data_IF_683587067515
#
_entry.id   IF_683587067515
#
_cell.length_a   1.000
_cell.length_b   1.000
_cell.length_c   1.000
_cell.angle_alpha   90.00
_cell.angle_beta   90.00
_cell.angle_gamma   90.00
#
_symmetry.space_group_name_H-M   'P 1'
#
loop_
_entity.id
_entity.type
_entity.pdbx_description
1 polymer ?
#
# COMPACT_ATOMS: atom_id res chain seq x y z
N UNK A 1 15.27 -9.48 9.96
CA UNK A 1 14.55 -8.35 10.65
C UNK A 1 14.74 -6.96 9.51
N UNK A 2 13.86 -6.52 9.08
CA UNK A 2 13.55 -5.83 7.70
C UNK A 2 13.63 -4.43 8.85
N UNK A 3 14.93 -3.64 8.47
CA UNK A 3 15.55 -2.29 8.53
C UNK A 3 14.95 -1.40 8.01
N UNK A 4 14.67 0.00 8.63
CA UNK A 4 14.45 1.37 7.89
C UNK A 4 14.79 1.59 6.78
N UNK A 5 15.56 1.13 6.49
CA UNK A 5 16.12 1.74 4.49
C UNK A 5 15.49 0.59 3.94
N UNK A 6 15.73 -0.99 4.66
CA UNK A 6 14.18 -2.04 3.80
C UNK A 6 12.91 -1.14 3.91
N UNK A 7 12.74 -0.68 4.46
CA UNK A 7 11.02 -0.03 4.90
C UNK A 7 10.85 0.98 3.77
N UNK A 8 11.56 2.34 3.99
CA UNK A 8 11.79 3.22 3.03
C UNK A 8 11.91 2.55 1.54
N UNK A 9 13.01 1.60 1.29
CA UNK A 9 13.13 1.70 -0.26
C UNK A 9 11.60 0.56 -1.14
N UNK A 10 11.12 -0.40 0.15
CA UNK A 10 10.21 -0.95 -0.42
C UNK A 10 8.85 -0.18 -0.09
N UNK A 11 8.57 0.99 -0.08
CA UNK A 11 7.73 1.74 -0.09
C UNK A 11 7.71 2.93 -0.94
N UNK A 12 8.63 2.65 -1.39
CA UNK A 12 8.84 3.54 -2.41
C UNK A 12 8.52 3.03 -4.09
N UNK A 13 9.20 1.61 -4.06
CA UNK A 13 8.81 0.57 -5.01
C UNK A 13 7.89 0.89 -5.08
N UNK A 14 6.40 -0.29 -3.89
CA UNK A 14 5.53 -0.10 -3.99
C UNK A 14 4.83 1.34 -4.39
N UNK A 15 4.66 2.12 -4.10
CA UNK A 15 3.78 3.58 -4.72
C UNK A 15 4.22 4.15 -5.83
N UNK A 16 5.61 3.79 -6.91
CA UNK A 16 5.53 4.15 -7.84
C UNK A 16 5.27 2.79 -8.48
N UNK A 17 5.34 1.89 -8.64
CA UNK A 17 4.27 0.55 -9.14
C UNK A 17 3.09 1.06 -9.35
N UNK A 18 2.26 1.53 -8.61
CA UNK A 18 1.37 1.76 -8.57
C UNK A 18 0.75 3.27 -8.98
N UNK A 19 1.85 4.39 -8.87
CA UNK A 19 1.57 5.66 -9.40
C UNK A 19 1.87 4.86 -11.02
N UNK A 20 2.14 4.55 -11.44
CA UNK A 20 2.62 3.87 -13.02
C UNK A 20 1.19 3.02 -13.12
N UNK A 21 0.50 2.63 -12.55
CA UNK A 21 -0.55 1.43 -13.00
C UNK A 21 0.46 0.19 -13.58
N UNK A 22 1.38 -0.09 -12.90
CA UNK A 22 2.20 -1.03 -13.91
C UNK A 22 1.19 -2.50 -13.59
N UNK A 23 1.91 -3.14 -14.38
CA UNK A 23 0.95 -4.57 -14.62
C UNK A 23 1.24 -4.96 -13.09
N UNK A 24 0.10 -6.08 -12.85
CA UNK A 24 -0.06 -6.71 -11.63
C UNK A 24 0.67 -8.04 -11.09
N UNK A 25 1.43 -8.02 -12.16
CA UNK A 25 2.62 -9.37 -11.94
C UNK A 25 3.52 -8.77 -11.08
N UNK A 26 4.00 -7.32 -11.45
CA UNK A 26 5.29 -6.50 -10.69
C UNK A 26 4.89 -6.77 -9.02
N UNK A 27 3.56 -6.33 -8.72
CA UNK A 27 3.20 -5.88 -7.76
C UNK A 27 2.67 -7.08 -6.75
N UNK A 28 2.57 -8.22 -7.27
CA UNK A 28 1.92 -9.24 -6.44
C UNK A 28 3.15 -10.20 -5.67
N UNK A 29 4.52 -10.00 -5.97
CA UNK A 29 5.69 -10.19 -5.27
C UNK A 29 5.84 -9.32 -4.03
N UNK A 30 5.32 -8.45 -3.98
CA UNK A 30 5.48 -7.38 -2.60
C UNK A 30 3.89 -7.76 -1.59
N UNK A 31 3.26 -8.54 -2.02
CA UNK A 31 2.11 -9.18 -1.02
C UNK A 31 2.21 -10.52 -0.69
N UNK A 32 1.70 -10.44 0.78
CA UNK A 32 1.96 -12.17 1.35
C UNK A 32 0.70 -12.13 0.60
N UNK A 33 1.45 -13.84 -0.02
CA UNK A 33 -0.12 -14.93 -0.50
C UNK A 33 -0.92 -15.66 0.30
N UNK A 34 -0.51 -15.64 1.84
CA UNK A 34 -1.04 -16.05 3.06
C UNK A 34 -1.45 -15.49 3.95
N UNK A 35 -2.33 -15.25 4.63
CA UNK A 35 -3.28 -14.58 5.95
C UNK A 35 -3.25 -13.02 5.53
N UNK A 36 -3.07 -12.73 4.17
CA UNK A 36 -3.22 -11.50 3.60
C UNK A 36 -4.26 -10.57 4.75
N UNK A 37 -4.36 -9.44 4.79
CA UNK A 37 -5.96 -8.28 4.90
C UNK A 37 -5.04 -6.97 4.47
N UNK A 38 -5.79 -6.62 3.81
CA UNK A 38 -5.66 -5.25 2.65
C UNK A 38 -6.99 -4.50 3.14
N UNK A 39 -7.28 -3.67 4.18
CA UNK A 39 -8.43 -3.31 4.38
C UNK A 39 -8.80 -1.91 4.05
N UNK A 40 -8.96 -1.58 2.59
CA UNK A 40 -9.42 -0.28 2.15
C UNK A 40 -10.90 -0.23 2.08
N UNK A 41 -11.10 1.41 2.32
CA UNK A 41 -12.50 1.86 2.56
C UNK A 41 -13.32 0.91 1.76
N UNK A 42 -13.67 0.67 0.53
CA UNK A 42 -14.43 0.34 0.09
C UNK A 42 -14.57 -1.03 -0.13
N UNK A 43 -13.68 -1.99 0.96
CA UNK A 43 -13.32 -3.43 0.60
C UNK A 43 -11.96 -3.63 1.46
N UNK A 44 -12.30 -5.35 1.82
CA UNK A 44 -11.25 -5.99 2.51
C UNK A 44 -10.83 -7.10 1.51
N UNK A 45 -9.16 -6.85 1.28
CA UNK A 45 -8.92 -8.09 0.84
C UNK A 45 -7.75 -9.02 1.09
N UNK A 46 -8.37 -10.40 1.15
CA UNK A 46 -7.73 -11.49 1.65
C UNK A 46 -6.81 -12.39 1.33
N UNK A 47 -6.73 -12.23 -0.32
CA UNK A 47 -5.80 -12.68 -1.21
C UNK A 47 -5.28 -12.06 -2.54
N UNK A 48 -4.77 -12.68 -3.08
CA UNK A 48 -3.87 -12.07 -4.61
C UNK A 48 -4.89 -11.92 -5.74
N UNK A 49 -6.51 -12.80 -5.53
CA UNK A 49 -6.87 -13.04 -6.59
C UNK A 49 -7.99 -11.76 -6.11
N UNK A 50 -8.41 -11.19 -4.89
CA UNK A 50 -9.10 -9.76 -4.38
C UNK A 50 -7.76 -8.82 -4.62
N UNK A 51 -7.02 -8.78 -4.99
CA UNK A 51 -5.69 -7.94 -4.83
C UNK A 51 -5.64 -7.71 -6.64
N UNK A 52 -5.77 -8.37 -7.23
CA UNK A 52 -6.10 -8.61 -8.84
C UNK A 52 -7.13 -7.85 -9.27
N UNK A 53 -8.81 -8.15 -8.74
CA UNK A 53 -10.14 -7.59 -9.02
C UNK A 53 -9.90 -6.28 -9.07
N UNK A 54 -9.29 -6.03 -7.62
CA UNK A 54 -9.28 -4.22 -6.64
C UNK A 54 -8.16 -3.71 -7.52
N UNK A 55 -7.52 -4.22 -8.65
CA UNK A 55 -6.17 -3.17 -9.19
C UNK A 55 -6.98 -3.19 -10.12
N UNK A 56 -7.37 -3.91 -11.39
CA UNK A 56 -8.76 -3.80 -12.60
C UNK A 56 -9.42 -2.72 -12.06
N UNK A 57 -10.38 -2.43 -10.91
CA UNK A 57 -11.44 -2.04 -11.06
C UNK A 57 -10.58 -0.39 -10.58
N UNK A 58 -9.58 -0.05 -9.85
CA UNK A 58 -9.11 1.15 -9.63
C UNK A 58 -8.58 2.07 -10.85
N UNK A 59 -7.80 0.67 -11.68
CA UNK A 59 -7.07 0.94 -12.98
C UNK A 59 -8.40 1.37 -13.73
N UNK A 60 -9.08 1.32 -13.96
CA UNK A 60 -11.02 1.73 -14.56
C UNK A 60 -11.33 3.38 -14.20
N UNK A 61 -11.64 3.25 -13.20
CA UNK A 61 -11.70 4.51 -12.56
C UNK A 61 -10.81 5.54 -12.26
N UNK A 62 -9.69 5.47 -12.63
CA UNK A 62 -8.71 6.38 -12.36
C UNK A 62 -7.79 5.95 -12.93
N UNK A 63 -7.15 7.68 -13.70
CA UNK A 63 -6.09 8.06 -14.72
C UNK A 63 -4.94 9.12 -13.92
N UNK A 64 -3.93 8.63 -14.03
CA UNK A 64 -2.72 9.71 -13.95
C UNK A 64 -2.37 9.66 -12.30
N UNK A 65 -2.34 8.17 -11.96
CA UNK A 65 -1.94 8.26 -10.55
C UNK A 65 -1.07 8.60 -9.97
N UNK A 66 -0.82 9.60 -8.71
CA UNK A 66 0.41 9.71 -8.53
C UNK A 66 0.76 9.64 -6.98
N UNK A 67 1.78 9.18 -6.35
CA UNK A 67 1.39 8.94 -4.93
C UNK A 67 2.76 9.58 -4.24
N UNK A 68 2.80 10.32 -3.37
CA UNK A 68 3.79 11.23 -2.85
C UNK A 68 3.94 10.76 -1.53
N UNK A 69 4.91 10.11 -0.99
CA UNK A 69 5.13 9.65 0.44
C UNK A 69 5.52 11.49 1.13
N UNK A 70 4.64 11.23 2.39
CA UNK A 70 4.78 12.37 3.15
C UNK A 70 5.51 11.62 4.42
N UNK A 71 5.38 10.46 4.84
CA UNK A 71 5.74 9.53 5.89
C UNK A 71 5.84 8.37 5.85
N UNK A 72 7.25 7.61 6.55
CA UNK A 72 7.29 6.49 6.84
C UNK A 72 8.01 6.11 8.40
N UNK A 73 7.20 5.74 8.90
CA UNK A 73 7.47 5.67 10.39
C UNK A 73 7.66 3.89 10.20
N UNK A 74 8.69 3.34 10.60
CA UNK A 74 8.84 2.29 11.63
C UNK A 74 8.90 2.24 12.27
N UNK A 75 7.67 1.47 12.88
CA UNK A 75 8.01 0.78 14.56
C UNK A 75 9.01 -0.41 15.22
N UNK A 76 9.41 -0.27 15.81
CA UNK A 76 10.16 -1.11 17.00
C UNK A 76 9.63 -2.56 17.30
N UNK A 77 9.63 -3.80 16.83
CA UNK A 77 8.62 -4.84 17.25
C UNK A 77 7.31 -4.94 15.87
N UNK A 78 6.86 -5.84 16.23
CA UNK A 78 5.58 -6.72 14.95
C UNK A 78 4.68 -5.86 16.48
N UNK A 79 3.54 -5.47 15.27
CA UNK A 79 2.04 -5.33 15.59
C UNK A 79 1.74 -6.52 17.02
N UNK A 80 1.13 -6.14 17.89
CA UNK A 80 0.71 -7.12 18.66
C UNK A 80 -0.07 -8.43 18.28
N UNK A 81 -0.59 -8.28 16.67
CA UNK A 81 -0.84 -9.31 16.45
C UNK A 81 0.09 -9.91 14.86
N UNK A 82 1.04 -9.40 14.14
CA UNK A 82 2.50 -9.27 13.97
C UNK A 82 3.17 -10.59 13.86
N UNK A 83 3.50 -10.89 13.16
CA UNK A 83 4.82 -12.16 13.22
C UNK A 83 6.02 -11.43 13.82
N UNK A 84 7.00 -12.47 14.26
CA UNK A 84 7.51 -12.04 15.76
C UNK A 84 9.12 -11.35 14.83
N UNK A 85 9.39 -11.87 13.43
CA UNK A 85 10.08 -11.12 12.34
C UNK A 85 9.55 -9.78 11.72
N UNK A 86 8.85 -9.55 11.88
CA UNK A 86 7.78 -8.27 10.86
C UNK A 86 7.86 -7.13 11.70
N UNK A 87 7.57 -6.26 10.78
CA UNK A 87 7.99 -4.49 11.03
C UNK A 87 6.57 -3.92 10.77
N UNK A 88 5.94 -3.18 11.47
CA UNK A 88 4.85 -2.34 11.59
C UNK A 88 5.07 -0.76 11.39
N UNK A 89 4.71 -0.56 10.11
CA UNK A 89 5.11 0.64 9.92
C UNK A 89 3.57 1.77 9.71
N UNK A 90 4.26 2.97 9.89
CA UNK A 90 2.73 3.97 9.83
C UNK A 90 3.31 4.60 8.19
N UNK A 91 2.03 4.98 7.38
CA UNK A 91 2.49 5.75 6.10
C UNK A 91 1.51 6.82 5.90
N UNK A 92 1.99 7.99 5.92
CA UNK A 92 0.89 9.05 5.02
C UNK A 92 1.21 9.49 3.74
N UNK A 93 1.05 9.14 2.71
CA UNK A 93 0.85 9.26 1.17
C UNK A 93 0.10 10.66 0.67
N UNK A 94 0.21 11.10 -0.20
CA UNK A 94 -0.78 12.18 -1.05
C UNK A 94 -1.00 11.45 -2.43
N UNK A 95 -2.50 11.12 -2.51
CA UNK A 95 -2.40 10.35 -3.59
C UNK A 95 -3.48 11.18 -4.55
N UNK A 96 -2.43 11.91 -5.87
CA UNK A 96 -3.05 12.71 -6.65
C UNK A 96 -3.97 11.61 -7.93
N UNK A 97 -5.10 12.00 -8.25
CA UNK A 97 -5.49 11.11 -9.50
C UNK A 97 -6.73 11.99 -9.91
N UNK A 98 -6.66 11.57 -11.48
CA UNK A 98 -7.86 11.89 -12.62
C UNK A 98 -8.76 10.90 -12.25
N UNK A 99 -9.91 11.22 -11.87
CA UNK A 99 -11.40 10.43 -12.33
C UNK A 99 -11.84 10.15 -13.62
N UNK A 100 -12.26 8.89 -14.08
CA UNK A 100 -12.03 8.90 -15.43
C UNK A 100 -13.87 9.44 -15.88
N UNK A 101 -14.73 9.02 -14.85
CA UNK A 101 -15.94 9.19 -14.97
C UNK A 101 -16.28 10.62 -15.53
N UNK A 102 -15.82 11.34 -14.77
CA UNK A 102 -16.27 12.99 -15.19
C UNK A 102 -14.84 13.99 -15.20
N UNK A 103 -13.09 13.54 -15.62
CA UNK A 103 -12.00 13.58 -15.64
C UNK A 103 -12.02 14.71 -14.63
N UNK A 104 -12.66 14.59 -13.59
CA UNK A 104 -11.60 15.50 -11.86
C UNK A 104 -10.68 15.19 -11.39
N UNK A 105 -10.22 16.20 -11.00
CA UNK A 105 -8.52 15.84 -10.64
C UNK A 105 -8.89 16.23 -8.79
N UNK A 106 -7.98 15.01 -8.34
CA UNK A 106 -8.50 14.71 -6.83
C UNK A 106 -7.27 14.70 -6.56
N UNK A 107 -6.65 15.40 -4.94
CA UNK A 107 -5.35 15.53 -4.36
C UNK A 107 -6.51 14.66 -2.62
N UNK A 108 -5.93 13.33 -2.56
CA UNK A 108 -6.53 13.31 -0.95
C UNK A 108 -5.03 12.89 -0.20
N UNK A 109 -5.02 12.87 0.69
CA UNK A 109 -4.35 12.48 1.91
C UNK A 109 -4.26 11.57 2.22
N UNK A 110 -3.67 10.31 2.28
CA UNK A 110 -3.79 9.21 2.95
C UNK A 110 -3.38 8.59 4.26
N UNK A 111 -3.71 8.01 5.17
CA UNK A 111 -3.19 7.98 6.28
C UNK A 111 -3.53 6.53 6.53
N UNK A 112 -2.59 5.45 6.52
CA UNK A 112 -1.96 3.86 6.25
C UNK A 112 -1.05 3.27 7.68
N UNK A 113 -2.09 2.17 7.91
CA UNK A 113 -0.67 1.42 9.09
C UNK A 113 -0.47 0.11 8.11
N UNK A 114 0.61 -0.20 8.15
CA UNK A 114 0.85 -1.74 7.41
C UNK A 114 2.09 -2.51 8.00
N UNK A 115 1.14 -3.73 7.96
CA UNK A 115 2.17 -5.03 8.70
C UNK A 115 3.05 -5.82 7.48
N UNK A 116 4.63 -5.15 7.74
CA UNK A 116 5.45 -5.86 6.58
C UNK A 116 6.03 -7.09 7.50
N UNK A 117 6.40 -8.27 6.56
CA UNK A 117 7.32 -9.28 7.00
C UNK A 117 8.46 -10.05 6.11
N UNK A 118 9.22 -10.83 6.04
CA UNK A 118 10.09 -11.23 5.45
C UNK A 118 9.35 -12.27 4.67
N UNK A 119 9.02 -12.20 3.34
CA UNK A 119 9.22 -13.48 2.43
C UNK A 119 9.77 -14.42 2.58
N UNK A 120 8.83 -15.66 2.88
CA UNK A 120 9.48 -17.03 2.94
C UNK A 120 10.49 -17.74 2.14
N UNK A 121 10.37 -16.91 0.90
CA UNK A 121 11.26 -17.17 -1.00
C UNK A 121 12.08 -16.51 -1.09
N UNK A 122 12.09 -14.89 -0.49
CA UNK A 122 13.31 -14.41 -1.10
C UNK A 122 14.17 -13.30 0.26
N UNK A 123 12.80 -13.73 1.22
CA UNK A 123 13.46 -12.79 2.68
C UNK A 123 13.45 -11.17 2.05
N UNK A 124 12.73 -10.94 0.94
CA UNK A 124 12.18 -9.28 0.58
C UNK A 124 10.87 -9.39 1.50
N UNK A 125 11.01 -7.44 1.93
CA UNK A 125 9.72 -7.49 2.41
C UNK A 125 8.70 -7.16 2.09
N UNK A 126 7.21 -7.70 2.53
CA UNK A 126 5.95 -8.35 1.78
C UNK A 126 4.95 -7.75 3.24
N UNK A 127 3.99 -6.79 2.43
CA UNK A 127 2.65 -6.72 2.67
C UNK A 127 1.76 -8.06 3.52
N UNK A 128 1.60 -7.96 4.30
CA UNK A 128 1.09 -8.81 5.18
C UNK A 128 -0.66 -8.11 5.70
N UNK A 129 -0.75 -6.61 5.81
CA UNK A 129 -1.68 -6.31 6.41
C UNK A 129 -1.23 -4.79 5.95
N UNK A 130 -2.52 -4.48 5.69
CA UNK A 130 -3.00 -2.96 5.12
C UNK A 130 -4.07 -2.70 5.72
N UNK A 131 -3.74 -1.28 6.23
CA UNK A 131 -5.09 -0.87 6.36
C UNK A 131 -4.98 0.98 6.07
N UNK A 132 -6.42 1.35 5.17
CA UNK A 132 -6.22 2.88 4.77
C UNK A 132 -7.11 3.11 6.21
N UNK A 133 -7.08 4.35 6.80
CA UNK A 133 -7.46 4.59 8.09
C UNK A 133 -8.42 6.26 7.61
N UNK A 134 -8.41 6.97 6.85
CA UNK A 134 -8.45 7.67 6.53
C UNK A 134 -8.34 8.40 4.90
N UNK A 135 -8.88 9.36 4.29
CA UNK A 135 -8.55 9.86 3.15
C UNK A 135 -9.50 10.89 3.31
N UNK A 136 -8.52 12.15 3.50
CA UNK A 136 -9.12 13.55 3.48
C UNK A 136 -8.41 14.55 2.50
N UNK A 137 -8.86 15.12 2.25
CA UNK A 137 -8.73 16.37 1.31
C UNK A 137 -7.12 16.75 1.78
N UNK A 138 -6.20 16.84 0.70
CA UNK A 138 -4.87 17.29 0.92
C UNK A 138 -4.49 18.62 1.64
N UNK A 139 -5.31 19.50 1.00
CA UNK A 139 -5.65 21.15 1.47
C UNK A 139 -5.79 21.43 2.84
N UNK A 140 -6.00 20.41 3.81
CA UNK A 140 -6.49 20.65 4.73
C UNK A 140 -5.09 20.70 5.95
N UNK A 141 -4.25 21.59 6.09
CA UNK A 141 -3.48 21.64 7.37
C UNK A 141 -3.82 23.52 7.90
#
# INVERSE_FOLDING_TARGET
MISKEQVSQFAQAWFDLLSVHAPVERILPMIADRDLEMVFPERTLRSHEDFKDWYVQVGKAYAGQVHVIERIEPHEGPDARGPADGVAVDVTVVWSVTRVADGKRLTLRSRQTWQLMPSEKTQQPVILRYRIHSLGDASAS
#
